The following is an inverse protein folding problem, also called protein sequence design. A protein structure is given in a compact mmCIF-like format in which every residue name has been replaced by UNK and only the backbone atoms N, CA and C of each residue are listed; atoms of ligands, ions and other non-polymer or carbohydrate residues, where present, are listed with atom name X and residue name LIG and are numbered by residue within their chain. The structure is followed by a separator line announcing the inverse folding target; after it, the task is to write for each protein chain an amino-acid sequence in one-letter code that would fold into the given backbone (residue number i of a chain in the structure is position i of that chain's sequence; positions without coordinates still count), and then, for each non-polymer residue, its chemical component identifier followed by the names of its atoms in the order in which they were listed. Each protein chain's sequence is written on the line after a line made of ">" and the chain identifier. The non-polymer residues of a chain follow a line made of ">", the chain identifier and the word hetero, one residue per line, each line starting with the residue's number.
data_IF_841009916079
#
_entry.id   IF_841009916079
#
_cell.length_a   1.000
_cell.length_b   1.000
_cell.length_c   1.000
_cell.angle_alpha   90.00
_cell.angle_beta   90.00
_cell.angle_gamma   90.00
#
_symmetry.space_group_name_H-M   'P 1'
#
loop_
_entity.id
_entity.type
_entity.pdbx_description
1 polymer ?
#
# COMPACT_ATOMS: atom_id res chain seq x y z
N UNK A 1 10.28 -33.82 -4.72
CA UNK A 1 10.32 -33.26 -3.32
C UNK A 1 9.79 -31.92 -3.61
N UNK A 2 8.79 -31.76 -3.19
CA UNK A 2 7.82 -30.17 -3.32
C UNK A 2 8.15 -29.60 -2.10
N UNK A 3 8.32 -28.41 -2.56
CA UNK A 3 8.27 -26.89 -1.90
C UNK A 3 8.67 -26.89 -0.47
N UNK A 4 7.29 -27.46 0.16
CA UNK A 4 7.42 -27.37 1.93
C UNK A 4 8.57 -28.48 2.45
N UNK A 5 8.23 -29.73 1.68
CA UNK A 5 9.55 -30.22 2.25
C UNK A 5 11.03 -30.11 1.98
N UNK A 6 11.32 -29.41 0.89
CA UNK A 6 12.81 -28.77 0.86
C UNK A 6 12.72 -28.19 2.19
N UNK A 7 11.83 -27.09 2.30
CA UNK A 7 12.29 -26.27 3.69
C UNK A 7 11.99 -26.34 5.12
N UNK A 8 11.39 -27.82 4.77
CA UNK A 8 11.28 -28.56 6.18
C UNK A 8 12.85 -29.36 6.44
N UNK A 9 13.34 -29.79 5.46
CA UNK A 9 14.55 -30.57 5.35
C UNK A 9 15.97 -29.41 5.83
N UNK A 10 15.46 -28.01 5.56
CA UNK A 10 16.55 -27.19 5.58
C UNK A 10 16.49 -26.56 6.99
N UNK A 11 15.50 -26.57 8.05
CA UNK A 11 15.13 -26.07 9.09
C UNK A 11 15.31 -24.87 9.18
N UNK A 12 14.29 -24.00 7.55
CA UNK A 12 13.43 -22.81 7.50
C UNK A 12 12.57 -23.09 7.80
N UNK A 13 12.13 -22.78 9.41
CA UNK A 13 10.45 -23.09 9.91
C UNK A 13 9.94 -21.74 9.81
N UNK A 14 10.14 -20.25 9.23
CA UNK A 14 9.50 -19.36 9.53
C UNK A 14 8.86 -19.17 7.75
N UNK A 15 9.57 -20.16 6.98
CA UNK A 15 9.29 -20.28 5.35
C UNK A 15 8.22 -21.13 5.42
N UNK A 16 8.58 -22.46 5.98
CA UNK A 16 7.49 -22.91 6.08
C UNK A 16 5.90 -22.96 6.51
N UNK A 17 6.26 -21.78 7.85
CA UNK A 17 5.12 -20.75 8.18
C UNK A 17 4.13 -20.45 6.92
N UNK A 18 4.72 -19.61 6.61
CA UNK A 18 4.31 -18.47 5.04
C UNK A 18 3.76 -19.01 3.82
N UNK A 19 4.75 -20.52 3.64
CA UNK A 19 3.56 -21.82 3.06
C UNK A 19 2.48 -21.95 3.03
N UNK A 20 2.27 -22.54 4.53
CA UNK A 20 0.87 -22.93 5.26
C UNK A 20 0.01 -21.50 4.90
N UNK A 21 0.40 -20.59 5.82
CA UNK A 21 -0.45 -19.68 5.67
C UNK A 21 -0.70 -19.18 4.12
N UNK A 22 -0.09 -19.04 2.88
CA UNK A 22 -0.57 -18.84 1.71
C UNK A 22 -1.35 -20.37 1.34
N UNK A 23 -1.14 -21.25 1.39
CA UNK A 23 -2.19 -22.47 1.30
C UNK A 23 -3.63 -22.31 1.59
N UNK A 24 -3.68 -21.73 3.24
CA UNK A 24 -4.65 -21.22 3.87
C UNK A 24 -5.77 -20.22 3.49
N UNK A 25 -5.05 -19.19 2.42
CA UNK A 25 -5.73 -17.98 2.14
C UNK A 25 -5.90 -18.89 0.56
N UNK A 26 -5.38 -19.37 -0.06
CA UNK A 26 -5.82 -20.07 -1.49
C UNK A 26 -6.87 -20.98 -1.53
N UNK A 27 -7.28 -21.72 -0.07
CA UNK A 27 -8.00 -22.27 0.14
C UNK A 27 -9.32 -21.45 0.08
N UNK A 28 -9.50 -20.79 0.97
CA UNK A 28 -10.45 -19.50 1.66
C UNK A 28 -10.86 -18.96 -0.05
N UNK A 29 -9.75 -18.12 -0.73
CA UNK A 29 -10.64 -18.06 -1.85
C UNK A 29 -10.89 -19.09 -2.96
N UNK A 30 -10.49 -20.12 -3.05
CA UNK A 30 -10.85 -21.56 -3.82
C UNK A 30 -12.32 -21.89 -2.89
N UNK A 31 -13.26 -21.67 -1.94
CA UNK A 31 -13.63 -21.53 -1.19
C UNK A 31 -15.10 -21.02 -1.50
N UNK A 32 -14.43 -19.70 -1.99
CA UNK A 32 -15.58 -18.45 -1.92
C UNK A 32 -16.14 -17.92 -3.26
N UNK A 33 -15.17 -18.99 -4.48
CA UNK A 33 -15.23 -19.02 -5.80
C UNK A 33 -16.44 -19.64 -6.38
N UNK A 34 -17.13 -18.79 -6.46
CA UNK A 34 -18.58 -19.56 -7.24
C UNK A 34 -19.15 -19.61 -8.98
N UNK A 35 -17.80 -18.72 -9.65
CA UNK A 35 -17.58 -19.15 -11.23
C UNK A 35 -17.46 -20.59 -11.44
N UNK A 36 -17.04 -20.47 -12.55
CA UNK A 36 -16.34 -21.63 -13.71
C UNK A 36 -15.25 -22.34 -13.70
N UNK A 37 -15.06 -23.50 -13.42
CA UNK A 37 -13.79 -24.02 -12.83
C UNK A 37 -13.19 -23.90 -14.27
N UNK A 38 -11.23 -23.59 -13.77
CA UNK A 38 -9.98 -23.65 -15.33
C UNK A 38 -9.54 -22.05 -14.89
N UNK A 39 -9.12 -21.53 -15.95
CA UNK A 39 -8.11 -20.07 -16.22
C UNK A 39 -8.60 -19.60 -15.30
N UNK A 40 -10.25 -19.42 -15.58
CA UNK A 40 -11.36 -18.04 -14.58
C UNK A 40 -10.77 -17.53 -13.69
N UNK A 41 -10.25 -19.19 -12.61
CA UNK A 41 -10.65 -19.35 -11.30
C UNK A 41 -9.38 -18.83 -10.88
N UNK A 42 -8.15 -19.38 -11.90
CA UNK A 42 -6.83 -19.29 -11.59
C UNK A 42 -6.49 -17.46 -11.75
N UNK A 43 -7.11 -16.80 -13.06
CA UNK A 43 -6.52 -15.49 -12.93
C UNK A 43 -7.16 -15.04 -11.33
N UNK A 44 -7.99 -14.95 -10.79
CA UNK A 44 -9.25 -14.56 -10.10
C UNK A 44 -8.08 -14.35 -8.29
N UNK A 45 -7.66 -16.18 -8.27
CA UNK A 45 -6.88 -16.13 -7.46
C UNK A 45 -5.41 -15.51 -7.32
N UNK A 46 -4.95 -15.17 -8.62
CA UNK A 46 -3.38 -14.66 -9.30
C UNK A 46 -3.61 -12.48 -8.65
N UNK A 47 -5.20 -12.47 -9.38
CA UNK A 47 -5.54 -10.68 -9.12
C UNK A 47 -5.79 -10.83 -7.76
N UNK A 48 -6.15 -11.68 -6.92
CA UNK A 48 -6.29 -11.31 -5.13
C UNK A 48 -5.19 -11.42 -4.65
N UNK A 49 -4.19 -12.10 -5.37
CA UNK A 49 -2.83 -12.53 -4.76
C UNK A 49 -1.74 -11.40 -4.75
N UNK A 50 -1.79 -10.98 -6.09
CA UNK A 50 -1.32 -9.54 -6.55
C UNK A 50 -1.90 -8.50 -5.88
N UNK A 51 -3.32 -8.49 -5.61
CA UNK A 51 -3.50 -7.40 -4.64
C UNK A 51 -3.13 -7.10 -3.10
N UNK A 52 -3.00 -8.94 -2.67
CA UNK A 52 -2.57 -9.16 -0.99
C UNK A 52 -0.78 -8.62 -1.18
N UNK A 53 0.04 -8.98 -2.47
CA UNK A 53 1.41 -8.91 -2.61
C UNK A 53 2.23 -7.79 -2.69
N UNK A 54 1.58 -6.73 -2.98
CA UNK A 54 1.27 -5.05 -3.04
C UNK A 54 2.38 -5.23 -4.82
N UNK A 55 1.43 -5.99 -5.84
CA UNK A 55 2.30 -5.32 -7.15
C UNK A 55 1.08 -4.74 -7.52
N UNK A 56 1.63 -4.09 -8.71
CA UNK A 56 1.09 -2.65 -9.51
C UNK A 56 -0.43 -2.76 -9.54
N UNK A 57 -1.44 -1.98 -9.08
CA UNK A 57 -2.95 -1.83 -9.34
C UNK A 57 -3.38 -1.79 -10.99
N UNK A 58 -2.19 -1.94 -11.81
CA UNK A 58 -2.72 -2.24 -13.48
C UNK A 58 -3.80 -2.36 -14.10
N UNK A 59 -4.57 -3.21 -13.23
CA UNK A 59 -6.00 -3.95 -13.32
C UNK A 59 -7.13 -3.27 -13.10
N UNK A 60 -7.11 -2.06 -11.90
CA UNK A 60 -8.23 -1.42 -11.43
C UNK A 60 -8.80 -0.25 -12.82
N UNK A 61 -8.02 -0.63 -13.97
CA UNK A 61 -8.90 0.05 -14.91
C UNK A 61 -10.23 0.19 -15.64
N UNK A 62 -10.49 -0.61 -15.15
CA UNK A 62 -11.69 -1.10 -15.37
C UNK A 62 -13.48 -0.99 -14.89
N UNK A 63 -13.00 -0.47 -13.66
CA UNK A 63 -13.93 -0.20 -12.99
C UNK A 63 -14.28 0.82 -12.40
N UNK A 64 -15.69 1.30 -12.43
CA UNK A 64 -16.38 2.81 -12.42
C UNK A 64 -16.20 2.82 -10.36
N UNK A 65 -14.80 3.21 -9.90
CA UNK A 65 -14.74 3.05 -8.51
C UNK A 65 -13.49 3.85 -8.37
N UNK A 66 -13.06 4.17 -6.90
CA UNK A 66 -11.69 4.83 -6.81
C UNK A 66 -11.50 4.04 -5.75
N UNK A 67 -9.72 3.66 -6.26
CA UNK A 67 -9.07 2.84 -5.86
C UNK A 67 -8.53 3.52 -4.56
N UNK A 68 -9.02 2.67 -3.23
CA UNK A 68 -7.76 3.11 -1.93
C UNK A 68 -7.08 1.92 -1.80
N UNK A 69 -5.93 2.52 -1.95
CA UNK A 69 -4.58 1.60 -1.85
C UNK A 69 -3.59 2.21 -1.11
N UNK A 70 -2.84 1.59 -0.35
CA UNK A 70 -0.89 1.93 0.27
C UNK A 70 -0.43 2.27 -0.64
N UNK A 71 0.63 3.32 0.07
CA UNK A 71 1.35 3.94 -0.99
C UNK A 71 2.83 2.97 -1.11
N UNK A 72 2.65 2.16 -0.61
CA UNK A 72 3.51 0.91 -1.44
C UNK A 72 2.78 -0.03 -2.72
N UNK A 73 1.53 -0.21 -2.01
CA UNK A 73 0.91 -0.53 -3.61
C UNK A 73 0.61 0.08 -4.68
N UNK A 74 1.05 1.42 -4.18
CA UNK A 74 0.90 2.35 -6.27
C UNK A 74 2.13 2.35 -6.08
N UNK A 75 3.22 1.83 -5.77
CA UNK A 75 4.31 1.59 -6.49
C UNK A 75 4.59 0.72 -8.15
N UNK A 76 5.13 2.07 -8.67
CA UNK A 76 5.06 1.41 -10.56
C UNK A 76 3.94 1.78 -10.95
N UNK A 77 2.64 2.21 -10.55
CA UNK A 77 0.97 2.79 -11.10
C UNK A 77 1.88 4.25 -11.04
N UNK A 78 0.73 4.84 -12.08
CA UNK A 78 0.25 6.32 -11.85
C UNK A 78 -1.41 6.47 -12.41
N UNK A 79 -1.73 7.64 -11.70
CA UNK A 79 -2.86 7.64 -11.45
C UNK A 79 -2.91 9.70 -12.04
N UNK A 80 -4.00 9.95 -12.64
CA UNK A 80 -4.45 11.35 -13.29
C UNK A 80 -4.51 12.23 -11.91
N UNK A 81 -5.19 11.70 -10.97
CA UNK A 81 -5.10 12.55 -9.74
C UNK A 81 -5.03 11.21 -8.17
N UNK A 82 -4.33 12.35 -7.19
CA UNK A 82 -3.86 11.10 -6.24
C UNK A 82 -4.24 12.17 -5.02
N UNK A 83 -5.43 11.61 -4.05
CA UNK A 83 -5.39 11.82 -2.95
C UNK A 83 -4.20 11.29 -1.80
N UNK A 84 -3.19 11.98 -0.98
CA UNK A 84 -2.31 11.73 0.08
C UNK A 84 -3.52 11.88 1.34
N UNK A 85 -3.74 10.89 1.86
CA UNK A 85 -4.79 11.40 3.09
C UNK A 85 -3.66 11.31 4.47
N UNK A 86 -4.00 11.52 5.29
CA UNK A 86 -3.50 12.12 6.76
C UNK A 86 -1.72 12.24 6.99
N UNK A 87 -1.73 13.31 6.61
CA UNK A 87 0.07 13.82 6.34
C UNK A 87 0.26 14.43 7.50
N UNK A 88 -0.17 13.41 8.55
CA UNK A 88 0.66 14.20 9.72
C UNK A 88 1.84 13.52 10.76
N UNK A 89 2.64 14.47 11.18
CA UNK A 89 3.54 13.90 12.49
C UNK A 89 2.97 12.65 13.45
N UNK A 90 4.01 11.65 13.32
CA UNK A 90 3.15 10.68 14.51
C UNK A 90 2.61 9.23 13.53
N UNK A 91 1.91 9.74 12.26
CA UNK A 91 1.13 8.42 11.60
C UNK A 91 2.31 8.45 9.58
N UNK A 92 2.81 9.84 9.51
CA UNK A 92 3.86 9.35 8.29
C UNK A 92 4.87 10.63 8.39
N UNK A 93 5.66 10.48 9.10
CA UNK A 93 6.07 9.05 8.80
C UNK A 93 6.07 8.47 9.79
N UNK A 94 6.20 7.12 9.89
CA UNK A 94 5.75 6.80 10.98
C UNK A 94 6.99 6.16 12.31
N UNK A 95 6.46 6.38 13.73
CA UNK A 95 7.08 6.47 14.79
C UNK A 95 8.27 5.25 15.03
N UNK A 96 7.72 4.18 14.46
CA UNK A 96 8.48 2.88 14.33
C UNK A 96 9.84 3.07 13.61
N UNK A 97 9.27 3.31 12.33
CA UNK A 97 10.36 3.64 11.30
C UNK A 97 11.27 4.90 11.55
N UNK A 98 10.84 5.50 12.38
CA UNK A 98 11.91 6.43 13.47
C UNK A 98 12.58 6.28 14.27
N UNK A 99 12.06 5.53 14.93
CA UNK A 99 12.83 4.90 16.52
C UNK A 99 13.85 3.65 15.86
N UNK A 100 13.61 3.34 14.52
CA UNK A 100 14.45 2.47 14.13
C UNK A 100 15.25 3.01 13.27
N UNK A 101 15.93 4.20 13.27
CA UNK A 101 16.59 5.04 12.16
C UNK A 101 16.37 4.64 10.82
N UNK A 102 15.15 4.57 10.12
CA UNK A 102 14.58 4.44 8.97
C UNK A 102 13.56 5.36 8.40
N UNK A 103 14.34 6.82 9.07
CA UNK A 103 13.90 7.96 8.15
C UNK A 103 13.83 8.20 6.68
N UNK A 104 15.16 7.64 6.20
CA UNK A 104 15.08 7.35 4.69
C UNK A 104 14.18 6.79 4.31
N UNK A 105 13.79 5.69 4.60
CA UNK A 105 12.69 4.49 3.61
C UNK A 105 11.32 5.43 4.17
N UNK A 106 11.55 5.97 4.94
CA UNK A 106 10.10 7.28 5.24
C UNK A 106 9.68 8.32 4.09
N UNK A 107 11.19 8.86 3.96
CA UNK A 107 11.01 10.02 2.56
C UNK A 107 11.05 9.56 1.16
N UNK A 108 11.78 8.38 1.35
CA UNK A 108 11.60 7.59 -0.08
C UNK A 108 10.13 6.89 -0.25
N UNK A 109 9.17 6.39 0.76
CA UNK A 109 8.10 6.06 0.63
C UNK A 109 7.13 7.53 -0.07
N UNK A 110 7.51 8.84 0.76
CA UNK A 110 6.81 10.14 0.39
C UNK A 110 7.29 10.43 -0.93
N UNK A 111 8.29 10.46 -1.44
CA UNK A 111 8.44 10.41 -2.94
C UNK A 111 7.63 9.44 -3.57
N UNK A 112 7.89 8.21 -3.58
CA UNK A 112 6.76 7.25 -4.44
C UNK A 112 5.53 8.11 -4.14
N UNK A 113 4.64 8.57 -3.42
CA UNK A 113 3.69 9.19 -3.23
C UNK A 113 3.45 10.12 -4.29
N UNK A 114 4.29 10.92 -3.69
CA UNK A 114 4.45 12.54 -4.74
C UNK A 114 4.66 12.51 -5.72
N UNK A 115 4.94 11.38 -6.59
CA UNK A 115 5.45 11.15 -8.16
C UNK A 115 4.55 10.12 -8.43
N UNK A 116 3.63 9.46 -8.37
CA UNK A 116 2.25 8.92 -8.54
C UNK A 116 0.82 9.56 -9.69
N UNK A 117 0.81 10.95 -9.25
CA UNK A 117 -0.04 11.87 -9.61
C UNK A 117 0.47 12.41 -11.43
N UNK A 118 -0.45 12.24 -11.87
CA UNK A 118 -0.05 13.14 -13.45
C UNK A 118 -0.87 13.97 -13.58
N UNK A 119 -1.64 14.73 -12.95
CA UNK A 119 -2.13 15.86 -13.33
C UNK A 119 -2.36 16.74 -11.71
N UNK A 120 -2.70 15.68 -11.00
CA UNK A 120 -2.72 16.78 -9.78
C UNK A 120 -2.63 15.80 -8.17
N UNK A 121 -2.35 16.56 -7.36
CA UNK A 121 -1.85 15.80 -6.10
C UNK A 121 -3.05 16.54 -4.85
N UNK A 122 -3.71 16.06 -4.26
CA UNK A 122 -4.43 16.58 -2.92
C UNK A 122 -3.95 15.97 -1.95
N UNK A 123 -2.86 16.74 -1.06
CA UNK A 123 -2.87 16.60 0.35
C UNK A 123 -3.46 16.41 1.53
N UNK A 124 -4.33 16.01 2.33
CA UNK A 124 -4.83 16.45 3.44
C UNK A 124 -4.12 15.56 4.66
N UNK A 125 -4.16 16.74 5.85
CA UNK A 125 -3.86 16.33 7.22
C UNK A 125 -4.87 16.95 7.93
N UNK A 126 -4.64 16.38 9.18
CA UNK A 126 -5.46 16.37 10.37
C UNK A 126 -4.68 17.85 11.47
N UNK A 127 -5.65 18.69 11.73
CA UNK A 127 -5.26 19.47 12.87
C UNK A 127 -5.18 19.26 13.97
N UNK A 128 -6.79 18.33 14.27
CA UNK A 128 -6.92 17.85 15.58
C UNK A 128 -7.13 15.97 15.45
N UNK A 129 -6.18 15.07 16.21
CA UNK A 129 -7.03 13.63 16.46
C UNK A 129 -8.24 13.71 16.84
N UNK A 130 -8.86 12.14 16.92
CA UNK A 130 -10.10 11.73 17.32
C UNK A 130 -10.16 12.12 18.89
N UNK A 131 -9.14 12.35 19.68
CA UNK A 131 -9.19 12.52 21.31
C UNK A 131 -9.22 14.60 21.05
N UNK A 132 -9.40 15.18 20.03
CA UNK A 132 -9.47 16.42 20.57
C UNK A 132 -7.72 17.22 20.65
N UNK A 133 -6.88 16.24 20.31
CA UNK A 133 -5.41 16.56 20.93
C UNK A 133 -5.42 17.51 18.96
N UNK A 134 -4.47 18.24 19.40
CA UNK A 134 -3.86 19.24 18.56
C UNK A 134 -2.67 18.25 17.41
N UNK A 135 -2.63 18.25 16.38
CA UNK A 135 -1.51 17.10 15.54
C UNK A 135 -0.69 18.41 14.92
N UNK A 136 0.49 17.53 14.76
CA UNK A 136 1.14 18.82 13.46
C UNK A 136 1.18 18.00 11.84
N UNK A 137 1.07 18.77 11.13
CA UNK A 137 1.49 18.15 9.37
C UNK A 137 2.54 17.77 9.54
N UNK A 138 2.94 16.38 8.49
CA UNK A 138 3.93 15.34 8.58
C UNK A 138 5.30 16.45 8.06
N UNK A 139 6.10 16.61 8.94
CA UNK A 139 7.67 17.15 8.26
C UNK A 139 8.05 17.03 7.02
N UNK A 140 7.62 15.38 6.68
CA UNK A 140 7.73 15.65 5.14
C UNK A 140 7.41 16.44 4.12
N UNK A 141 6.26 17.06 4.44
CA UNK A 141 5.95 18.46 3.53
C UNK A 141 7.33 19.51 3.41
N UNK A 142 8.18 19.14 4.36
CA UNK A 142 9.17 20.14 3.73
C UNK A 142 9.86 19.74 2.56
N UNK A 143 9.90 18.62 2.08
CA UNK A 143 10.37 17.94 1.13
C UNK A 143 9.79 18.72 -0.29
N UNK A 144 8.70 19.15 -0.52
CA UNK A 144 7.77 19.11 -1.49
C UNK A 144 8.62 20.57 -2.31
N UNK A 145 8.60 20.50 -3.31
CA UNK A 145 8.88 21.45 -4.52
C UNK A 145 8.37 22.65 -3.86
N UNK A 146 8.76 24.09 -3.56
CA UNK A 146 7.87 24.89 -3.39
C UNK A 146 7.65 25.88 -4.50
N UNK A 147 8.27 25.43 -5.91
CA UNK A 147 8.07 26.32 -7.45
C UNK A 147 6.55 26.16 -7.93
N UNK A 148 5.59 25.26 -6.83
CA UNK A 148 4.55 24.75 -7.77
C UNK A 148 3.23 25.67 -6.90
N UNK A 149 1.90 26.14 -7.53
CA UNK A 149 0.96 26.44 -7.19
C UNK A 149 0.44 25.75 -6.10
N UNK A 150 1.19 25.84 -4.51
CA UNK A 150 0.26 25.28 -3.50
C UNK A 150 -1.06 26.22 -3.49
N UNK A 151 -2.14 25.50 -3.43
CA UNK A 151 -3.85 26.59 -2.74
C UNK A 151 -3.71 25.37 -1.84
N UNK A 152 -3.42 26.15 -0.91
CA UNK A 152 -3.86 25.89 0.38
C UNK A 152 -5.60 26.40 0.75
N UNK A 153 -6.10 25.07 1.26
CA UNK A 153 -7.89 25.27 1.54
C UNK A 153 -7.66 24.74 2.76
N UNK A 154 -8.56 25.90 3.65
CA UNK A 154 -8.65 25.45 5.24
C UNK A 154 -10.22 25.34 5.31
N UNK A 155 -10.78 23.83 6.08
CA UNK A 155 -12.23 24.04 6.24
C UNK A 155 -12.61 23.24 7.39
#
# INVERSE_FOLDING_TARGET
>A
MGVLEYYKSHGEAAKVEHIRDLYRIMEKLDAAYEGPAGLARLNQILQMAALTAGEPAQQVRNEDRIPIITIHQAKGSEFDHVFLAGLNEGTFPSPFSIAEGREDEEKRLFYVAITRPKQELTITFEQTNIRGRAVQPSSLLNYMPRDNELVERRY
#
